data_IF_632263287959
#
_entry.id   IF_632263287959
#
_cell.length_a   1.000
_cell.length_b   1.000
_cell.length_c   1.000
_cell.angle_alpha   90.00
_cell.angle_beta   90.00
_cell.angle_gamma   90.00
#
_symmetry.space_group_name_H-M   'P 1'
#
loop_
_entity.id
_entity.type
_entity.pdbx_description
1 polymer ?
#
# COMPACT_ATOMS: atom_id res chain seq x y z
N UNK A 1 -15.60 64.31 63.39
CA UNK A 1 -15.46 63.92 61.43
C UNK A 1 -13.87 63.60 61.46
N UNK A 2 -13.77 61.82 61.25
CA UNK A 2 -12.24 61.52 60.51
C UNK A 2 -12.63 60.84 59.32
N UNK A 3 -11.99 61.51 58.36
CA UNK A 3 -12.10 60.98 56.56
C UNK A 3 -10.64 60.07 56.90
N UNK A 4 -11.49 58.54 57.13
CA UNK A 4 -10.53 57.60 56.33
C UNK A 4 -10.03 57.89 54.79
N UNK A 5 -8.80 58.45 54.63
CA UNK A 5 -8.40 58.04 52.81
C UNK A 5 -7.96 56.76 52.96
N UNK A 6 -8.46 56.19 52.38
CA UNK A 6 -7.76 54.62 51.80
C UNK A 6 -7.12 55.13 50.09
N UNK A 7 -5.90 54.87 50.81
CA UNK A 7 -4.98 54.99 49.41
C UNK A 7 -5.30 53.34 48.94
N UNK A 8 -5.96 53.66 47.49
CA UNK A 8 -5.60 52.86 46.45
C UNK A 8 -4.39 52.37 46.05
N UNK A 9 -3.55 51.25 46.48
CA UNK A 9 -2.21 51.19 45.89
C UNK A 9 -2.39 50.96 44.57
N UNK A 10 -2.06 51.48 43.55
CA UNK A 10 -2.10 50.73 42.01
C UNK A 10 -1.49 49.36 41.67
N UNK A 11 -2.33 48.36 41.99
CA UNK A 11 -2.25 47.04 41.36
C UNK A 11 -1.43 47.37 39.90
N UNK A 12 -0.40 47.50 39.84
CA UNK A 12 0.55 47.29 39.07
C UNK A 12 0.51 46.02 38.13
N UNK A 13 0.12 46.05 36.96
CA UNK A 13 -0.79 44.96 36.19
C UNK A 13 0.44 44.21 35.84
N UNK A 14 1.03 43.00 36.57
CA UNK A 14 2.00 42.14 36.27
C UNK A 14 1.70 42.07 34.48
N UNK A 15 2.77 42.44 33.78
CA UNK A 15 2.46 42.36 32.52
C UNK A 15 3.36 40.59 32.73
N UNK A 16 1.98 39.76 32.31
CA UNK A 16 2.75 38.01 32.37
C UNK A 16 3.69 38.02 30.85
N UNK A 17 4.95 37.97 31.54
CA UNK A 17 6.31 37.54 31.15
C UNK A 17 5.95 36.06 30.42
N UNK A 18 6.29 36.28 29.43
CA UNK A 18 5.96 34.59 28.40
C UNK A 18 7.26 34.14 29.17
N UNK A 19 7.08 32.84 29.29
CA UNK A 19 7.55 31.91 29.73
C UNK A 19 8.72 31.84 29.10
N UNK A 20 9.87 32.23 29.07
CA UNK A 20 11.08 31.37 28.10
C UNK A 20 11.06 30.48 27.87
N UNK A 21 11.07 29.27 28.91
CA UNK A 21 11.47 27.93 29.02
C UNK A 21 10.24 27.19 28.86
N UNK A 22 9.33 27.58 29.19
CA UNK A 22 8.07 27.14 28.61
C UNK A 22 7.69 27.08 27.12
N UNK A 23 8.55 28.39 26.69
CA UNK A 23 8.49 28.38 24.77
C UNK A 23 9.24 27.36 24.18
N UNK A 24 10.43 27.41 24.79
CA UNK A 24 11.49 26.42 24.42
C UNK A 24 11.44 25.18 25.01
N UNK A 25 10.64 24.53 25.67
CA UNK A 25 10.27 23.43 25.63
C UNK A 25 9.34 23.23 25.00
N UNK A 26 8.06 23.95 24.15
CA UNK A 26 7.18 23.63 23.15
C UNK A 26 8.13 23.66 22.20
N UNK A 27 8.90 24.30 21.48
CA UNK A 27 9.48 24.60 20.56
C UNK A 27 10.56 23.27 20.20
N UNK A 28 10.98 22.23 21.11
CA UNK A 28 11.82 21.43 21.54
C UNK A 28 10.97 19.69 20.80
N UNK A 29 10.00 20.25 21.57
CA UNK A 29 8.99 19.33 21.58
C UNK A 29 8.05 19.29 20.14
N UNK A 30 7.79 20.32 19.48
CA UNK A 30 7.00 20.52 18.15
C UNK A 30 8.74 19.68 17.31
N UNK A 31 9.70 20.20 17.39
CA UNK A 31 10.81 20.63 16.64
C UNK A 31 11.33 18.57 16.40
N UNK A 32 11.31 18.27 17.53
CA UNK A 32 11.63 16.65 18.16
C UNK A 32 10.09 15.46 16.93
N UNK A 33 8.70 15.98 17.33
CA UNK A 33 7.73 15.59 16.77
C UNK A 33 7.80 15.57 15.15
N UNK A 34 8.01 16.46 14.40
CA UNK A 34 8.02 16.95 12.89
C UNK A 34 9.60 15.79 13.10
N UNK A 35 10.51 16.08 13.16
CA UNK A 35 12.02 15.37 13.06
C UNK A 35 11.43 13.53 13.09
N UNK A 36 10.43 13.19 13.82
CA UNK A 36 9.97 12.05 14.08
C UNK A 36 8.95 11.26 13.32
N UNK A 37 8.55 12.26 12.64
CA UNK A 37 7.04 12.24 11.36
C UNK A 37 7.83 12.12 9.91
N UNK A 38 8.89 12.93 10.37
CA UNK A 38 9.56 12.83 8.62
C UNK A 38 10.27 10.92 8.86
N UNK A 39 11.10 11.01 9.77
CA UNK A 39 12.05 9.60 9.59
C UNK A 39 11.16 8.26 9.53
N UNK A 40 9.67 8.57 10.44
CA UNK A 40 8.79 7.72 9.85
C UNK A 40 8.48 7.58 8.82
N UNK A 41 8.27 8.19 7.72
CA UNK A 41 7.42 8.45 6.74
C UNK A 41 8.66 8.05 5.90
N UNK A 42 9.77 8.31 5.93
CA UNK A 42 11.24 7.58 5.29
C UNK A 42 10.88 6.05 5.35
N UNK A 43 11.36 5.48 6.18
CA UNK A 43 11.21 3.99 6.69
C UNK A 43 10.10 4.03 5.86
N UNK A 44 8.83 4.06 6.01
CA UNK A 44 7.34 3.77 5.75
C UNK A 44 7.32 3.71 4.25
N UNK A 45 8.02 4.73 3.60
CA UNK A 45 8.22 4.79 2.14
C UNK A 45 9.11 3.73 1.82
N UNK A 46 9.68 3.31 1.96
CA UNK A 46 10.76 2.50 2.26
C UNK A 46 10.93 1.10 1.69
N UNK A 47 9.85 0.70 3.38
CA UNK A 47 8.87 -0.33 3.21
C UNK A 47 8.15 -0.87 2.27
N UNK A 48 7.20 0.35 1.73
CA UNK A 48 6.36 -0.10 0.91
C UNK A 48 7.01 -0.16 -0.55
N UNK A 49 7.94 0.83 -0.98
CA UNK A 49 8.80 0.19 -1.91
C UNK A 49 9.36 -1.09 -2.14
N UNK A 50 9.90 -1.68 -1.25
CA UNK A 50 10.09 -3.00 -0.85
C UNK A 50 9.41 -3.96 -1.06
N UNK A 51 7.91 -4.12 -0.61
CA UNK A 51 6.94 -4.56 -0.59
C UNK A 51 6.21 -4.62 -2.25
N UNK A 52 6.31 -3.64 -2.37
CA UNK A 52 5.72 -3.67 -3.87
C UNK A 52 6.67 -4.46 -4.65
N UNK A 53 8.22 -4.53 -4.91
CA UNK A 53 9.22 -4.97 -5.37
C UNK A 53 8.96 -6.52 -5.08
N UNK A 54 8.99 -7.25 -3.47
CA UNK A 54 8.31 -8.23 -3.26
C UNK A 54 7.28 -8.83 -3.83
N UNK A 55 6.02 -7.63 -3.73
CA UNK A 55 5.14 -8.51 -4.19
C UNK A 55 4.96 -8.57 -5.98
N UNK A 56 5.51 -7.48 -6.90
CA UNK A 56 5.81 -7.64 -8.41
C UNK A 56 6.44 -9.38 -8.90
N UNK A 57 7.78 -9.41 -7.82
CA UNK A 57 8.43 -10.71 -7.92
C UNK A 57 7.33 -11.94 -7.59
N UNK A 58 6.68 -11.92 -6.56
CA UNK A 58 5.58 -12.33 -6.23
C UNK A 58 4.93 -13.28 -7.37
N UNK A 59 4.29 -12.02 -8.30
CA UNK A 59 3.50 -11.68 -9.59
C UNK A 59 3.81 -12.87 -10.30
N UNK A 60 4.72 -12.07 -10.59
CA UNK A 60 5.83 -12.37 -11.91
C UNK A 60 5.72 -14.34 -11.90
N UNK A 61 6.27 -14.43 -10.88
CA UNK A 61 6.77 -15.84 -10.46
C UNK A 61 5.36 -16.84 -11.05
N UNK A 62 4.09 -16.41 -10.09
CA UNK A 62 3.12 -17.05 -10.13
C UNK A 62 2.68 -17.24 -11.74
N UNK A 63 2.56 -16.03 -12.71
CA UNK A 63 2.16 -15.21 -13.61
C UNK A 63 2.73 -16.98 -14.99
N UNK A 64 4.36 -16.71 -14.30
CA UNK A 64 5.17 -17.41 -15.74
C UNK A 64 4.98 -18.81 -15.29
N UNK A 65 4.64 -19.50 -13.46
CA UNK A 65 4.17 -20.80 -13.50
C UNK A 65 2.72 -20.93 -13.99
N UNK A 66 2.01 -20.51 -14.26
CA UNK A 66 0.60 -20.30 -14.92
C UNK A 66 0.84 -20.63 -16.41
N UNK A 67 2.02 -19.91 -16.87
CA UNK A 67 2.16 -20.20 -18.51
C UNK A 67 2.67 -21.20 -18.86
N UNK A 68 4.09 -21.36 -17.56
CA UNK A 68 4.50 -23.09 -17.85
C UNK A 68 3.08 -24.22 -17.62
N UNK A 69 2.50 -23.78 -16.77
CA UNK A 69 1.59 -24.93 -16.55
C UNK A 69 0.40 -24.99 -17.86
N UNK A 70 0.04 -23.77 -18.21
CA UNK A 70 -1.05 -23.96 -19.73
C UNK A 70 -0.18 -24.35 -21.13
N UNK A 71 1.08 -24.12 -21.12
CA UNK A 71 1.53 -24.37 -22.07
C UNK A 71 1.94 -25.53 -22.14
N UNK A 72 2.49 -26.44 -21.18
CA UNK A 72 2.45 -27.85 -20.91
C UNK A 72 0.94 -28.80 -21.25
N UNK A 73 -0.26 -28.10 -20.31
CA UNK A 73 -1.35 -28.63 -20.73
C UNK A 73 -1.36 -28.63 -21.78
N UNK A 74 -1.56 -27.41 -23.11
CA UNK A 74 -1.72 -27.53 -24.09
C UNK A 74 -0.98 -28.44 -25.22
N UNK A 75 0.38 -28.60 -24.55
CA UNK A 75 0.89 -29.99 -25.58
C UNK A 75 0.83 -31.28 -25.31
N UNK A 76 0.39 -31.32 -24.09
CA UNK A 76 -0.17 -32.57 -24.29
C UNK A 76 -1.77 -32.91 -24.91
N UNK A 77 -2.37 -31.83 -24.82
CA UNK A 77 -3.44 -32.43 -25.68
C UNK A 77 -3.26 -32.06 -26.84
N UNK A 78 -2.31 -31.65 -27.39
CA UNK A 78 -2.10 -31.84 -28.73
C UNK A 78 -1.54 -33.18 -29.05
N UNK A 79 -0.28 -33.54 -28.57
CA UNK A 79 -0.04 -34.61 -28.42
C UNK A 79 -1.03 -36.48 -28.46
N UNK A 80 -1.57 -35.89 -27.70
CA UNK A 80 -2.98 -37.15 -27.14
C UNK A 80 -3.77 -36.98 -28.51
N UNK A 81 -3.72 -36.25 -28.90
CA UNK A 81 -4.64 -36.23 -29.97
C UNK A 81 -4.37 -36.11 -31.11
N UNK A 82 -2.55 -35.85 -31.51
CA UNK A 82 -2.51 -36.53 -32.42
C UNK A 82 -2.29 -38.18 -32.39
N UNK A 83 -1.94 -38.58 -31.01
CA UNK A 83 -1.43 -40.15 -30.76
C UNK A 83 -2.98 -40.78 -31.41
N UNK A 84 -4.36 -39.99 -31.01
CA UNK A 84 -5.33 -40.81 -31.68
C UNK A 84 -5.57 -40.43 -33.31
N UNK A 85 -5.07 -39.13 -33.74
CA UNK A 85 -5.53 -39.56 -35.58
C UNK A 85 -4.53 -40.21 -36.12
N UNK A 86 -3.19 -40.57 -35.01
CA UNK A 86 -2.25 -41.45 -35.87
C UNK A 86 -3.12 -43.29 -36.03
N UNK A 87 -3.81 -43.45 -34.64
CA UNK A 87 -4.45 -44.13 -34.54
C UNK A 87 -5.05 -44.53 -35.57
N UNK A 88 -6.21 -43.38 -35.71
CA UNK A 88 -7.61 -43.40 -36.29
C UNK A 88 -7.03 -43.90 -38.22
N UNK A 89 -5.82 -43.38 -38.39
CA UNK A 89 -4.82 -43.50 -39.84
C UNK A 89 -4.87 -45.31 -39.87
N UNK A 90 -4.07 -45.66 -39.10
CA UNK A 90 -4.10 -47.32 -39.11
C UNK A 90 -5.18 -48.03 -38.79
N UNK A 91 -5.85 -47.66 -38.28
CA UNK A 91 -7.09 -48.24 -37.82
C UNK A 91 -7.83 -48.31 -39.49
N UNK A 92 -8.70 -47.34 -40.07
CA UNK A 92 -8.75 -47.11 -41.55
C UNK A 92 -7.80 -47.94 -42.54
N UNK A 93 -6.37 -48.20 -42.10
CA UNK A 93 -5.56 -49.05 -42.99
C UNK A 93 -5.78 -50.56 -42.76
N UNK A 94 -6.23 -50.83 -41.96
CA UNK A 94 -6.56 -52.23 -41.18
C UNK A 94 -7.95 -52.65 -41.59
N UNK A 95 -8.85 -52.01 -41.28
CA UNK A 95 -10.23 -52.39 -41.67
C UNK A 95 -10.59 -52.31 -43.27
N UNK A 96 -10.04 -51.12 -43.79
CA UNK A 96 -10.52 -51.35 -45.60
C UNK A 96 -11.87 -50.54 -45.39
N UNK A 97 -12.52 -50.14 -44.56
CA UNK A 97 -13.84 -49.62 -44.37
C UNK A 97 -13.69 -48.32 -43.94
N UNK A 98 -13.71 -47.13 -44.80
CA UNK A 98 -13.94 -45.72 -44.29
C UNK A 98 -15.36 -45.29 -44.91
N UNK A 99 -16.62 -45.37 -43.43
CA UNK A 99 -17.37 -44.88 -43.63
C UNK A 99 -17.67 -43.60 -42.81
N UNK A 100 -18.89 -42.77 -42.84
CA UNK A 100 -19.37 -41.39 -42.14
C UNK A 100 -19.48 -41.94 -40.45
N UNK A 101 -20.53 -43.34 -40.32
CA UNK A 101 -20.59 -44.35 -39.41
C UNK A 101 -19.30 -44.38 -38.29
N UNK A 102 -18.42 -45.52 -38.92
CA UNK A 102 -17.11 -45.56 -38.43
C UNK A 102 -16.63 -44.23 -37.58
N UNK A 103 -16.22 -43.16 -38.68
CA UNK A 103 -16.05 -41.94 -38.17
C UNK A 103 -16.47 -41.37 -36.58
N UNK A 104 -18.24 -41.28 -37.11
CA UNK A 104 -19.37 -40.90 -35.93
C UNK A 104 -18.18 -41.97 -34.55
N UNK A 105 -18.69 -43.35 -34.70
CA UNK A 105 -18.17 -44.23 -33.56
C UNK A 105 -17.28 -43.63 -33.06
N UNK A 106 -15.81 -43.72 -33.84
CA UNK A 106 -14.65 -43.56 -33.66
C UNK A 106 -14.22 -41.78 -32.55
N UNK A 107 -14.82 -41.20 -33.15
CA UNK A 107 -15.51 -39.87 -32.62
C UNK A 107 -16.16 -39.76 -31.36
N UNK A 108 -16.81 -40.55 -31.12
CA UNK A 108 -17.85 -40.43 -29.50
C UNK A 108 -16.66 -41.47 -28.98
N UNK A 109 -16.26 -42.63 -28.88
CA UNK A 109 -15.42 -43.81 -28.32
C UNK A 109 -13.90 -42.19 -27.60
N UNK A 110 -13.40 -42.17 -28.57
CA UNK A 110 -12.13 -41.26 -28.39
C UNK A 110 -12.54 -39.72 -27.69
N UNK A 111 -13.70 -39.46 -27.34
CA UNK A 111 -14.18 -37.85 -27.14
C UNK A 111 -13.61 -37.07 -28.06
N UNK A 112 -14.12 -37.13 -29.87
CA UNK A 112 -13.40 -35.92 -30.66
C UNK A 112 -14.53 -35.43 -30.82
N UNK A 113 -14.51 -34.00 -31.57
CA UNK A 113 -15.53 -32.98 -31.57
C UNK A 113 -15.84 -33.55 -32.97
N UNK A 114 -14.79 -34.07 -33.63
CA UNK A 114 -14.87 -34.42 -35.25
C UNK A 114 -13.77 -34.63 -35.62
N UNK A 115 -13.81 -35.29 -37.35
CA UNK A 115 -13.14 -35.71 -38.01
C UNK A 115 -13.18 -35.47 -39.28
N UNK A 116 -12.12 -35.15 -39.67
CA UNK A 116 -12.28 -34.60 -41.82
C UNK A 116 -11.28 -35.51 -42.33
N UNK A 117 -12.17 -36.32 -43.27
CA UNK A 117 -11.10 -37.02 -44.21
C UNK A 117 -10.95 -36.51 -45.56
N UNK A 118 -9.78 -35.91 -46.04
CA UNK A 118 -9.29 -35.31 -47.11
C UNK A 118 -8.84 -36.13 -48.12
N UNK A 119 -8.99 -36.27 -49.13
CA UNK A 119 -8.06 -36.79 -50.62
C UNK A 119 -6.82 -35.36 -51.14
N UNK A 120 -6.39 -36.29 -52.11
CA UNK A 120 -5.34 -35.74 -52.41
C UNK A 120 -5.03 -33.89 -52.91
N UNK A 121 -6.69 -33.64 -52.99
CA UNK A 121 -6.63 -32.17 -53.56
C UNK A 121 -7.10 -31.38 -52.61
N UNK A 122 -6.77 -32.43 -51.33
CA UNK A 122 -7.41 -31.88 -49.85
C UNK A 122 -9.36 -31.03 -50.16
N UNK A 123 -9.53 -31.79 -50.84
CA UNK A 123 -10.82 -31.60 -50.74
C UNK A 123 -11.49 -32.83 -50.00
N UNK A 124 -12.60 -32.23 -49.35
CA UNK A 124 -13.40 -33.21 -48.01
C UNK A 124 -13.66 -34.55 -48.61
N UNK A 125 -13.73 -35.72 -48.28
CA UNK A 125 -14.50 -36.61 -48.85
C UNK A 125 -15.31 -37.47 -47.94
N UNK A 126 -15.01 -37.70 -46.79
CA UNK A 126 -15.85 -38.24 -45.64
C UNK A 126 -15.77 -37.41 -44.27
N UNK A 127 -16.64 -36.76 -43.67
CA UNK A 127 -16.93 -36.03 -42.52
C UNK A 127 -17.69 -36.65 -41.10
N UNK A 128 -16.84 -36.80 -40.09
CA UNK A 128 -17.65 -36.87 -38.54
C UNK A 128 -18.09 -35.94 -38.00
N UNK A 129 -19.08 -34.84 -38.11
CA UNK A 129 -18.77 -33.46 -37.42
C UNK A 129 -20.74 -33.48 -37.24
N UNK A 130 -20.89 -32.85 -36.06
CA UNK A 130 -22.26 -32.73 -35.84
C UNK A 130 -22.24 -30.72 -35.94
N UNK A 131 -21.08 -30.43 -35.64
CA UNK A 131 -21.31 -28.51 -35.45
C UNK A 131 -20.66 -28.35 -36.57
N UNK A 132 -21.93 -27.12 -36.90
CA UNK A 132 -21.96 -26.46 -38.13
C UNK A 132 -21.39 -25.24 -37.97
N UNK A 133 -20.74 -24.71 -36.74
CA UNK A 133 -19.53 -23.69 -36.03
C UNK A 133 -18.53 -23.55 -36.76
N UNK A 134 -17.80 -24.92 -36.86
CA UNK A 134 -16.82 -25.34 -37.17
C UNK A 134 -16.25 -25.15 -38.72
N UNK A 135 -17.01 -24.76 -39.78
CA UNK A 135 -16.74 -24.72 -41.35
C UNK A 135 -15.44 -23.82 -41.49
N UNK A 136 -16.31 -22.61 -41.12
CA UNK A 136 -15.01 -21.12 -41.07
C UNK A 136 -13.48 -21.75 -40.74
N UNK A 137 -13.81 -22.58 -39.78
CA UNK A 137 -11.62 -23.08 -38.75
C UNK A 137 -11.52 -23.72 -40.12
N UNK A 138 -12.22 -25.00 -40.54
CA UNK A 138 -12.01 -25.92 -41.83
C UNK A 138 -11.25 -24.87 -42.78
N UNK A 139 -12.14 -24.62 -43.18
CA UNK A 139 -11.80 -23.65 -44.47
C UNK A 139 -10.55 -23.10 -44.29
N UNK A 140 -9.71 -22.27 -42.91
CA UNK A 140 -8.55 -20.95 -43.07
C UNK A 140 -7.66 -22.96 -42.46
N UNK A 141 -7.66 -23.93 -42.36
CA UNK A 141 -6.81 -24.94 -41.77
C UNK A 141 -6.33 -25.84 -43.17
N UNK A 142 -7.23 -26.31 -43.59
CA UNK A 142 -7.40 -26.95 -45.08
C UNK A 142 -6.63 -26.15 -46.12
N UNK A 143 -6.68 -24.67 -46.08
CA UNK A 143 -6.03 -23.27 -46.62
C UNK A 143 -4.34 -23.18 -46.05
N UNK A 144 -3.99 -23.65 -44.96
CA UNK A 144 -2.96 -23.68 -44.56
C UNK A 144 -1.53 -24.56 -45.18
N UNK A 145 -0.50 -23.59 -45.41
CA UNK A 145 0.50 -24.46 -46.16
C UNK A 145 1.52 -25.56 -45.18
N UNK A 146 0.99 -26.13 -43.64
CA UNK A 146 0.87 -27.06 -42.84
C UNK A 146 0.38 -28.13 -43.50
N UNK A 147 -1.15 -27.88 -44.05
CA UNK A 147 -1.73 -28.67 -44.02
C UNK A 147 -1.61 -29.07 -45.48
N UNK A 148 -0.83 -28.80 -45.93
CA UNK A 148 -0.47 -29.03 -47.54
C UNK A 148 1.16 -29.68 -47.64
N UNK A 149 1.65 -29.29 -46.62
CA UNK A 149 3.05 -29.85 -46.68
C UNK A 149 2.87 -31.16 -46.02
N UNK A 150 1.90 -31.76 -45.74
CA UNK A 150 1.66 -33.18 -45.44
C UNK A 150 0.84 -33.76 -46.64
N UNK A 151 0.56 -33.22 -47.41
CA UNK A 151 0.29 -33.83 -48.39
C UNK A 151 1.38 -34.31 -49.55
N UNK A 152 2.64 -33.93 -49.48
CA UNK A 152 3.84 -33.43 -50.30
C UNK A 152 4.71 -34.36 -49.33
N UNK A 153 4.62 -34.34 -48.43
CA UNK A 153 5.28 -35.05 -47.07
C UNK A 153 4.83 -35.90 -46.17
N UNK A 154 4.34 -37.01 -46.59
CA UNK A 154 3.56 -38.12 -45.47
C UNK A 154 3.86 -37.92 -44.06
N UNK A 155 5.07 -38.00 -43.80
CA UNK A 155 6.03 -38.36 -43.08
C UNK A 155 5.88 -37.56 -41.22
N UNK A 156 5.28 -35.98 -42.20
CA UNK A 156 5.42 -35.15 -41.23
C UNK A 156 3.63 -35.40 -40.86
N UNK A 157 3.28 -34.42 -39.59
CA UNK A 157 2.60 -34.18 -39.09
C UNK A 157 2.25 -32.84 -38.23
N UNK A 158 1.09 -32.36 -38.08
CA UNK A 158 0.85 -31.06 -37.52
C UNK A 158 -0.16 -31.14 -36.98
N UNK A 159 -0.11 -30.10 -35.94
CA UNK A 159 -1.14 -29.61 -34.39
C UNK A 159 -0.80 -28.38 -34.26
N UNK A 160 -2.34 -27.83 -34.08
CA UNK A 160 -2.55 -26.72 -33.67
C UNK A 160 -3.64 -26.41 -32.79
N UNK A 161 -3.99 -24.68 -31.93
CA UNK A 161 -4.80 -24.74 -31.12
C UNK A 161 -5.30 -23.46 -31.84
N UNK A 162 -6.90 -23.34 -32.23
CA UNK A 162 -7.10 -22.27 -32.81
C UNK A 162 -8.20 -21.66 -31.78
N UNK A 163 -8.59 -20.47 -31.51
CA UNK A 163 -9.76 -19.98 -31.06
C UNK A 163 -10.75 -19.73 -31.83
N UNK A 164 -12.15 -19.96 -31.99
CA UNK A 164 -12.89 -19.36 -32.65
C UNK A 164 -14.41 -19.09 -31.62
N UNK A 165 -14.70 -18.09 -32.02
CA UNK A 165 -16.25 -17.20 -31.10
C UNK A 165 -16.40 -17.77 -29.82
N UNK A 166 -14.98 -17.49 -29.07
CA UNK A 166 -14.96 -17.50 -27.29
C UNK A 166 -14.37 -19.14 -27.15
N UNK A 167 -14.60 -20.28 -28.00
CA UNK A 167 -14.39 -21.87 -28.14
C UNK A 167 -12.92 -22.10 -27.88
N UNK A 168 -12.09 -23.23 -27.78
CA UNK A 168 -11.08 -23.52 -28.12
C UNK A 168 -11.00 -24.74 -28.73
N UNK A 169 -10.44 -24.96 -29.52
CA UNK A 169 -10.28 -26.26 -30.42
C UNK A 169 -8.80 -26.64 -30.67
N UNK A 170 -8.60 -27.82 -30.36
CA UNK A 170 -7.38 -28.76 -30.70
C UNK A 170 -7.08 -29.41 -31.91
N UNK A 171 -6.58 -29.28 -32.96
CA UNK A 171 -6.70 -30.05 -34.07
C UNK A 171 -5.11 -30.75 -34.19
N UNK A 172 -4.98 -31.88 -34.74
CA UNK A 172 -4.23 -32.56 -35.60
C UNK A 172 -4.41 -33.47 -36.56
N UNK A 173 -3.18 -33.10 -37.35
CA UNK A 173 -3.46 -33.53 -39.10
C UNK A 173 -2.52 -34.40 -39.41
N UNK A 174 -2.91 -35.50 -40.00
CA UNK A 174 -1.39 -36.97 -40.40
C UNK A 174 -2.19 -37.03 -42.18
N UNK A 175 -1.24 -37.53 -42.57
CA UNK A 175 -0.89 -38.72 -44.04
C UNK A 175 -1.81 -39.62 -43.57
N UNK A 176 -2.98 -40.17 -44.60
CA UNK A 176 -4.04 -41.41 -44.54
C UNK A 176 -2.59 -42.17 -44.93
N UNK A 177 -2.95 -43.65 -43.89
CA UNK A 177 -2.03 -44.56 -44.43
C UNK A 177 -2.43 -45.93 -45.50
N UNK A 178 -4.16 -45.39 -45.94
CA UNK A 178 -4.71 -46.43 -46.72
C UNK A 178 -4.61 -46.18 -48.33
N UNK A 179 -4.81 -44.55 -48.34
CA UNK A 179 -4.70 -43.66 -49.77
C UNK A 179 -4.10 -42.51 -49.16
N UNK A 180 -3.98 -41.89 -50.29
CA UNK A 180 -3.21 -40.39 -51.02
C UNK A 180 -4.42 -39.78 -50.16
N UNK A 181 -4.27 -38.50 -49.17
CA UNK A 181 -4.89 -37.96 -48.37
C UNK A 181 -4.49 -37.77 -47.00
N UNK A 182 -5.14 -37.34 -46.36
CA UNK A 182 -4.81 -36.47 -44.91
C UNK A 182 -6.05 -36.67 -44.42
N UNK A 183 -5.50 -37.01 -43.23
CA UNK A 183 -6.67 -37.28 -41.78
C UNK A 183 -6.59 -36.00 -40.67
N UNK A 184 -7.58 -35.50 -40.63
CA UNK A 184 -7.66 -34.38 -39.51
C UNK A 184 -8.73 -34.97 -38.34
N UNK A 185 -8.20 -35.18 -37.22
CA UNK A 185 -9.26 -34.43 -36.13
C UNK A 185 -9.16 -33.11 -35.17
N UNK A 186 -10.44 -33.27 -34.54
CA UNK A 186 -10.37 -32.41 -33.79
C UNK A 186 -10.92 -32.02 -32.46
N UNK A 187 -10.19 -31.59 -31.59
CA UNK A 187 -11.71 -31.68 -30.07
C UNK A 187 -11.68 -30.20 -30.06
N UNK A 188 -12.86 -30.04 -29.58
CA UNK A 188 -13.42 -28.73 -28.55
C UNK A 188 -12.43 -28.96 -27.01
N UNK A 189 -12.06 -28.22 -26.49
CA UNK A 189 -11.77 -28.19 -25.10
C UNK A 189 -12.78 -26.96 -24.74
N UNK A 190 -13.55 -27.40 -23.82
CA UNK A 190 -14.53 -27.15 -22.93
C UNK A 190 -13.23 -25.59 -22.09
N UNK A 191 -13.54 -24.40 -22.02
CA UNK A 191 -13.53 -23.55 -20.89
C UNK A 191 -13.28 -23.97 -19.69
N UNK A 192 -12.14 -24.09 -19.10
CA UNK A 192 -11.92 -24.49 -17.71
C UNK A 192 -13.13 -24.29 -16.73
N UNK A 193 -14.21 -24.79 -16.21
CA UNK A 193 -14.83 -23.94 -15.40
C UNK A 193 -14.03 -24.35 -14.20
N UNK A 194 -14.04 -22.97 -13.38
CA UNK A 194 -13.65 -23.17 -12.23
C UNK A 194 -13.98 -24.23 -10.64
N UNK A 195 -14.99 -24.77 -11.49
CA UNK A 195 -15.52 -25.95 -10.42
C UNK A 195 -14.65 -27.47 -10.46
N UNK A 196 -13.32 -27.65 -11.64
CA UNK A 196 -12.48 -28.75 -11.60
C UNK A 196 -11.29 -28.71 -11.23
N UNK A 197 -11.20 -27.14 -10.29
CA UNK A 197 -9.56 -27.30 -9.40
C UNK A 197 -8.65 -26.67 -10.52
N UNK A 198 -9.13 -26.45 -11.90
CA UNK A 198 -8.09 -26.03 -12.78
C UNK A 198 -7.38 -24.79 -12.61
N UNK A 199 -6.09 -24.43 -12.71
CA UNK A 199 -5.20 -23.15 -12.23
C UNK A 199 -6.02 -22.59 -13.67
N UNK A 200 -6.63 -21.38 -13.13
CA UNK A 200 -7.46 -20.42 -14.51
C UNK A 200 -6.31 -19.36 -14.14
N UNK A 201 -5.97 -18.16 -15.31
CA UNK A 201 -5.56 -16.62 -15.10
C UNK A 201 -6.79 -16.48 -13.89
N UNK A 202 -7.61 -16.34 -13.79
CA UNK A 202 -9.01 -15.73 -13.00
C UNK A 202 -8.34 -16.26 -11.85
N UNK A 203 -8.57 -17.24 -11.46
CA UNK A 203 -8.39 -17.78 -10.33
C UNK A 203 -7.02 -17.63 -9.32
N UNK A 204 -5.56 -17.13 -10.65
CA UNK A 204 -4.60 -16.84 -9.98
C UNK A 204 -4.30 -16.29 -8.75
N UNK A 205 -4.68 -15.08 -8.43
CA UNK A 205 -5.08 -14.04 -7.33
C UNK A 205 -6.26 -14.41 -6.31
N UNK A 206 -7.14 -15.14 -7.06
CA UNK A 206 -8.73 -14.93 -6.47
C UNK A 206 -8.60 -15.18 -5.04
N UNK A 207 -9.03 -14.49 -3.96
CA UNK A 207 -9.02 -14.73 -2.69
C UNK A 207 -7.66 -14.85 -2.12
N UNK A 208 -6.47 -14.31 -1.95
CA UNK A 208 -5.24 -14.44 -2.06
C UNK A 208 -4.94 -12.82 -1.19
N UNK A 209 -4.62 -13.35 0.24
CA UNK A 209 -4.15 -11.64 1.14
C UNK A 209 -2.77 -11.48 0.93
N UNK A 210 -2.77 -10.36 0.30
CA UNK A 210 -1.63 -9.92 0.16
C UNK A 210 -1.48 -8.63 1.26
N UNK A 211 0.17 -8.97 1.55
CA UNK A 211 0.25 -7.74 2.93
C UNK A 211 -0.48 -6.29 2.66
N UNK A 212 -0.31 -5.92 3.54
CA UNK A 212 -0.65 -4.47 3.48
C UNK A 212 -2.34 -4.46 3.57
N UNK A 213 -3.26 -5.72 3.24
CA UNK A 213 -4.31 -5.38 2.33
C UNK A 213 -4.37 -4.93 0.62
N UNK A 214 -3.31 -5.53 0.11
CA UNK A 214 -2.70 -4.95 -1.06
C UNK A 214 -3.39 -5.47 -2.12
N UNK A 215 -3.90 -4.62 -3.22
CA UNK A 215 -4.79 -4.82 -3.80
C UNK A 215 -3.93 -5.03 -5.39
N UNK A 216 -3.89 -6.38 -5.90
CA UNK A 216 -3.23 -6.74 -7.68
C UNK A 216 -4.66 -6.74 -8.26
N UNK A 217 -3.93 -6.40 -9.68
CA UNK A 217 -4.88 -6.36 -10.98
C UNK A 217 -3.91 -6.50 -12.01
N UNK A 218 -4.59 -7.60 -12.56
CA UNK A 218 -3.59 -8.25 -13.74
C UNK A 218 -4.48 -7.79 -15.20
N UNK A 219 -3.93 -7.07 -15.72
CA UNK A 219 -4.86 -6.80 -17.53
C UNK A 219 -3.89 -7.40 -18.71
N UNK A 220 -5.04 -7.97 -19.21
CA UNK A 220 -4.62 -7.98 -20.73
C UNK A 220 -5.31 -7.19 -21.43
N UNK A 221 -3.98 -6.70 -22.31
CA UNK A 221 -5.03 -5.24 -22.77
C UNK A 221 -5.58 -3.99 -22.06
N UNK A 222 -6.81 -3.69 -22.63
CA UNK A 222 -7.69 -2.71 -21.63
C UNK A 222 -8.77 -4.14 -20.25
N UNK A 223 -8.60 -5.13 -20.53
CA UNK A 223 -9.62 -6.11 -19.82
C UNK A 223 -8.85 -7.30 -18.71
N UNK A 224 -9.43 -7.22 -17.43
CA UNK A 224 -9.31 -7.33 -15.93
C UNK A 224 -9.02 -9.04 -16.31
N UNK A 225 -8.13 -9.87 -16.22
CA UNK A 225 -8.44 -11.37 -16.30
C UNK A 225 -8.03 -11.52 -15.42
N UNK A 226 -6.81 -11.38 -14.12
CA UNK A 226 -7.28 -11.51 -12.52
C UNK A 226 -7.12 -10.64 -12.04
N UNK A 227 -7.47 -10.71 -10.33
CA UNK A 227 -7.56 -10.15 -9.46
C UNK A 227 -7.65 -10.67 -7.84
N UNK A 228 -7.20 -9.82 -7.16
CA UNK A 228 -7.54 -10.33 -5.52
C UNK A 228 -8.76 -9.56 -5.07
N UNK A 229 -9.55 -8.61 -6.18
CA UNK A 229 -10.73 -7.73 -5.68
C UNK A 229 -11.94 -8.46 -6.32
N UNK A 230 -12.75 -9.17 -5.93
CA UNK A 230 -14.45 -9.52 -6.72
C UNK A 230 -15.12 -8.82 -7.49
N UNK A 231 -14.76 -7.15 -6.72
CA UNK A 231 -15.52 -6.06 -7.89
C UNK A 231 -14.90 -5.93 -9.18
N UNK A 232 -13.61 -6.51 -9.27
CA UNK A 232 -13.07 -6.33 -10.38
C UNK A 232 -13.01 -6.90 -11.75
N UNK A 233 -13.54 -8.35 -10.91
CA UNK A 233 -13.56 -9.33 -11.86
C UNK A 233 -14.19 -9.23 -13.14
N UNK A 234 -13.65 -9.26 -14.42
CA UNK A 234 -14.23 -9.43 -15.63
C UNK A 234 -14.48 -7.64 -16.01
N UNK A 235 -14.10 -6.89 -15.19
CA UNK A 235 -14.21 -5.35 -15.87
C UNK A 235 -13.05 -5.28 -16.57
N UNK A 236 -13.89 -4.46 -17.56
CA UNK A 236 -12.21 -3.44 -18.18
C UNK A 236 -11.67 -2.65 -17.03
N UNK A 237 -10.03 -2.26 -17.70
CA UNK A 237 -9.57 -1.17 -16.72
C UNK A 237 -9.82 0.07 -16.61
N UNK A 238 -10.90 0.86 -18.45
CA UNK A 238 -11.08 2.35 -18.24
C UNK A 238 -12.35 2.38 -17.05
N UNK A 239 -13.50 0.80 -16.74
CA UNK A 239 -14.47 1.09 -15.81
C UNK A 239 -13.58 0.81 -14.17
N UNK A 240 -13.04 0.24 -14.11
CA UNK A 240 -11.75 0.33 -12.95
C UNK A 240 -11.16 1.80 -12.41
N UNK A 241 -10.58 1.92 -13.76
CA UNK A 241 -10.33 3.98 -13.50
C UNK A 241 -11.22 4.51 -13.09
N UNK A 242 -12.95 4.57 -13.54
CA UNK A 242 -13.64 5.49 -13.64
C UNK A 242 -14.02 5.66 -12.16
N UNK A 243 -13.79 4.51 -11.41
CA UNK A 243 -13.84 4.51 -9.86
C UNK A 243 -12.64 5.02 -8.79
N UNK A 244 -11.45 5.44 -9.80
CA UNK A 244 -10.57 6.50 -8.98
C UNK A 244 -10.56 7.80 -9.43
N UNK A 245 -10.66 8.93 -8.94
CA UNK A 245 -10.80 10.27 -9.56
C UNK A 245 -9.54 10.24 -10.14
N UNK A 246 -8.53 10.14 -10.60
CA UNK A 246 -7.07 10.78 -10.37
C UNK A 246 -6.59 9.29 -11.83
N UNK A 247 -5.71 10.66 -12.74
CA UNK A 247 -4.76 9.42 -13.20
C UNK A 247 -4.09 8.64 -12.87
N UNK A 248 -3.55 7.33 -13.50
CA UNK A 248 -2.75 6.66 -13.05
C UNK A 248 -1.12 7.57 -13.29
N UNK A 249 -0.61 8.77 -13.09
CA UNK A 249 0.70 9.20 -13.23
C UNK A 249 1.28 8.80 -12.08
N UNK A 250 2.07 8.22 -12.25
CA UNK A 250 3.74 8.14 -11.36
C UNK A 250 4.01 9.52 -11.30
N UNK A 251 4.43 9.55 -10.06
CA UNK A 251 5.80 10.42 -9.15
C UNK A 251 7.05 9.77 -10.04
N UNK A 252 7.76 11.05 -9.00
CA UNK A 252 9.42 10.95 -9.60
C UNK A 252 9.74 9.17 -9.30
N UNK A 253 9.46 8.88 -7.91
CA UNK A 253 9.70 7.46 -7.76
C UNK A 253 9.15 6.47 -8.32
N UNK A 254 8.29 6.70 -9.61
CA UNK A 254 7.11 5.86 -9.95
C UNK A 254 6.55 5.42 -9.24
N UNK A 255 5.51 5.81 -8.19
CA UNK A 255 5.01 5.61 -7.26
C UNK A 255 3.45 6.42 -7.98
N UNK A 256 2.45 5.86 -7.82
CA UNK A 256 0.97 6.05 -8.41
C UNK A 256 0.19 6.11 -6.98
N UNK A 257 -0.45 7.76 -6.99
CA UNK A 257 -1.29 7.95 -6.12
C UNK A 257 -2.59 8.12 -6.57
N UNK A 258 -3.49 7.37 -6.33
CA UNK A 258 -4.99 6.87 -5.66
C UNK A 258 -5.78 7.72 -5.17
N UNK A 259 -6.59 8.47 -5.74
CA UNK A 259 -7.50 8.80 -4.70
C UNK A 259 -9.09 8.22 -4.64
N UNK A 260 -9.70 7.07 -4.09
CA UNK A 260 -11.04 6.61 -4.17
C UNK A 260 -11.63 7.20 -3.21
N UNK A 261 -13.62 6.69 -3.19
CA UNK A 261 -13.89 7.23 -1.89
C UNK A 261 -13.87 6.56 -1.07
N UNK A 262 -13.12 5.32 -0.93
CA UNK A 262 -12.93 4.28 0.05
C UNK A 262 -11.31 5.12 1.07
N UNK A 263 -10.53 6.17 -0.04
CA UNK A 263 -9.52 6.62 0.91
C UNK A 263 -8.22 6.99 -0.03
N UNK A 264 -6.79 7.12 0.00
CA UNK A 264 -5.92 7.15 -0.80
C UNK A 264 -5.56 5.47 -0.46
N UNK A 265 -4.76 5.68 -1.93
CA UNK A 265 -3.88 4.20 -2.48
C UNK A 265 -2.24 5.12 -2.65
N UNK A 266 -1.57 3.97 -2.69
CA UNK A 266 -0.48 3.91 -3.47
C UNK A 266 -0.08 2.59 -4.08
N UNK A 267 0.85 2.68 -5.08
CA UNK A 267 0.78 1.74 -6.10
C UNK A 267 1.79 1.94 -7.62
N UNK A 268 2.15 0.56 -7.80
CA UNK A 268 3.40 0.37 -8.87
C UNK A 268 2.73 -0.05 -10.22
N UNK A 269 2.72 0.23 -11.50
CA UNK A 269 2.39 -0.46 -12.81
C UNK A 269 3.50 -0.93 -13.15
N UNK A 270 3.32 -2.17 -13.39
CA UNK A 270 4.43 -3.25 -14.29
C UNK A 270 3.99 -3.64 -15.57
N UNK A 271 4.55 -4.07 -16.22
CA UNK A 271 4.23 -4.79 -17.47
C UNK A 271 5.20 -6.05 -16.90
N UNK A 272 4.57 -7.26 -17.34
CA UNK A 272 4.72 -8.72 -16.77
C UNK A 272 4.34 -9.35 -18.20
N UNK A 273 5.32 -9.42 -19.06
CA UNK A 273 5.52 -10.41 -20.57
C UNK A 273 4.20 -9.14 -21.13
N UNK A 274 3.06 -9.98 -21.54
CA UNK A 274 1.73 -9.27 -22.47
C UNK A 274 1.30 -8.48 -21.13
N UNK A 275 1.09 -9.00 -19.98
CA UNK A 275 0.33 -8.67 -19.21
C UNK A 275 0.42 -7.36 -18.51
N UNK A 276 -0.01 -6.05 -18.09
CA UNK A 276 -0.37 -4.62 -17.07
C UNK A 276 -0.09 -5.60 -15.85
N UNK A 277 0.32 -5.19 -14.62
CA UNK A 277 0.04 -5.68 -13.67
C UNK A 277 0.15 -4.56 -12.96
N UNK A 278 -0.91 -4.23 -12.03
CA UNK A 278 -1.27 -3.04 -11.02
C UNK A 278 -1.23 -3.52 -9.58
N UNK A 279 -0.73 -2.95 -8.64
CA UNK A 279 -0.21 -3.09 -7.51
C UNK A 279 -0.70 -1.92 -6.84
N UNK A 280 -1.32 -2.25 -5.95
CA UNK A 280 -1.75 -1.33 -5.07
C UNK A 280 -2.12 -1.81 -3.06
N UNK A 281 -1.65 -0.75 -2.79
CA UNK A 281 -1.54 -0.46 -0.77
C UNK A 281 -2.41 0.68 -0.08
N UNK A 282 -3.49 0.42 0.25
CA UNK A 282 -3.98 1.22 1.29
C UNK A 282 -3.21 2.45 1.48
N UNK A 283 -3.29 3.84 2.39
CA UNK A 283 -2.48 4.88 2.54
C UNK A 283 -2.70 4.43 4.19
N UNK A 284 -3.82 4.21 4.77
CA UNK A 284 -4.43 3.67 6.35
C UNK A 284 -3.00 2.08 6.73
N UNK A 285 -2.90 1.63 5.34
CA UNK A 285 -2.28 0.25 6.13
C UNK A 285 -0.76 0.33 6.05
N UNK A 286 -0.64 1.59 5.08
CA UNK A 286 1.25 1.92 4.37
C UNK A 286 1.62 2.82 5.83
N UNK A 287 1.09 3.57 6.40
CA UNK A 287 1.55 4.49 7.46
C UNK A 287 0.77 4.13 8.72
N UNK A 288 0.08 3.22 9.03
CA UNK A 288 -0.02 2.76 10.64
C UNK A 288 0.67 2.77 11.43
N UNK A 289 1.75 2.36 10.95
CA UNK A 289 2.81 2.32 12.62
C UNK A 289 3.41 3.93 12.64
N UNK A 290 3.25 4.72 11.43
CA UNK A 290 3.64 6.57 12.03
C UNK A 290 2.70 6.79 12.02
N UNK A 291 1.26 6.35 11.98
CA UNK A 291 0.33 7.16 13.11
C UNK A 291 0.27 6.84 14.08
N UNK A 292 0.29 5.65 14.82
CA UNK A 292 0.44 5.07 16.31
C UNK A 292 1.22 5.63 16.78
N UNK A 293 2.32 5.78 16.03
CA UNK A 293 4.03 6.55 17.34
C UNK A 293 3.66 8.03 16.97
N UNK A 294 2.93 8.78 15.96
CA UNK A 294 2.46 9.90 16.09
C UNK A 294 1.81 9.76 17.19
N UNK A 295 0.31 9.30 17.19
CA UNK A 295 -0.44 9.79 18.57
C UNK A 295 -0.06 9.63 19.79
N UNK A 296 0.98 8.74 20.15
CA UNK A 296 1.28 8.11 21.04
C UNK A 296 2.32 9.32 21.50
N UNK A 297 3.27 9.88 21.06
CA UNK A 297 3.96 11.35 20.69
C UNK A 297 3.04 11.76 21.09
N UNK A 298 2.21 12.74 20.77
CA UNK A 298 1.32 13.86 21.19
C UNK A 298 0.76 13.85 23.09
N UNK A 299 0.49 12.86 22.61
CA UNK A 299 -0.08 11.98 24.20
C UNK A 299 1.12 12.22 25.17
N UNK A 300 2.30 12.12 25.17
CA UNK A 300 3.35 11.91 26.24
C UNK A 300 3.65 13.47 25.90
N UNK A 301 3.96 14.25 24.77
CA UNK A 301 4.20 15.36 25.22
C UNK A 301 3.43 16.25 25.54
N UNK A 302 2.12 16.21 25.57
CA UNK A 302 0.89 16.90 26.42
C UNK A 302 1.27 16.46 27.95
N UNK A 303 1.43 15.28 28.10
CA UNK A 303 1.56 14.67 29.61
C UNK A 303 3.06 15.24 30.29
N UNK A 304 4.08 15.48 29.23
CA UNK A 304 5.24 16.30 29.66
C UNK A 304 4.80 17.95 30.15
N UNK A 305 3.77 18.72 29.10
CA UNK A 305 3.80 19.77 28.99
C UNK A 305 2.83 19.98 30.54
N UNK A 306 2.04 18.70 30.67
CA UNK A 306 0.74 18.87 31.98
C UNK A 306 2.41 19.11 32.93
N UNK A 307 3.15 18.09 33.44
CA UNK A 307 3.98 17.99 34.70
C UNK A 307 4.93 19.24 34.11
N UNK A 308 5.45 20.01 33.91
CA UNK A 308 6.07 20.72 34.10
C UNK A 308 5.08 22.17 34.03
N UNK A 309 4.04 22.36 34.01
CA UNK A 309 2.65 23.14 34.63
C UNK A 309 2.79 23.00 35.53
N UNK A 310 1.93 22.13 36.51
CA UNK A 310 1.80 21.57 37.46
C UNK A 310 3.23 21.75 38.49
N UNK A 311 4.21 21.65 38.32
CA UNK A 311 5.79 21.59 39.04
C UNK A 311 5.42 23.25 39.10
N UNK A 312 5.93 23.76 37.82
CA UNK A 312 6.07 25.07 37.85
C UNK A 312 5.01 26.01 38.70
N UNK A 313 3.69 25.50 38.63
CA UNK A 313 3.03 26.48 39.81
C UNK A 313 2.54 25.89 41.28
N UNK A 314 3.28 24.94 41.44
CA UNK A 314 4.03 24.14 43.15
C UNK A 314 5.03 25.11 43.44
N UNK A 315 5.99 25.55 42.56
CA UNK A 315 7.00 26.02 42.95
C UNK A 315 6.83 27.53 43.11
N UNK A 316 6.01 28.16 41.67
CA UNK A 316 5.36 29.41 42.56
C UNK A 316 4.61 29.82 43.84
N UNK A 317 3.85 28.56 43.90
CA UNK A 317 3.17 29.07 45.14
C UNK A 317 4.20 28.57 46.47
N UNK A 318 4.59 28.07 46.31
CA UNK A 318 6.08 28.06 47.96
C UNK A 318 6.77 29.15 47.33
N UNK A 319 7.11 29.88 46.58
CA UNK A 319 8.02 31.04 46.29
C UNK A 319 7.15 32.39 47.31
N UNK A 320 6.15 32.04 46.67
CA UNK A 320 4.83 33.01 47.66
C UNK A 320 4.27 33.08 49.19
N UNK A 321 4.61 31.74 49.23
CA UNK A 321 4.42 31.19 50.48
C UNK A 321 5.80 31.68 51.63
N UNK A 322 6.65 31.76 50.88
CA UNK A 322 8.34 31.97 51.40
C UNK A 322 7.64 33.63 51.60
N UNK A 323 7.86 34.20 50.97
CA UNK A 323 7.37 35.90 50.90
C UNK A 323 6.58 36.19 52.11
N UNK A 324 5.73 35.72 51.87
CA UNK A 324 4.52 35.55 53.00
C UNK A 324 4.88 35.31 54.37
N UNK A 325 5.77 34.13 54.46
CA UNK A 325 6.32 34.40 55.82
C UNK A 325 7.49 35.10 56.25
N UNK A 326 8.19 35.53 55.18
CA UNK A 326 9.31 36.79 55.83
C UNK A 326 9.00 37.83 55.68
N UNK A 327 7.25 38.78 55.34
CA UNK A 327 6.60 39.56 55.09
C UNK A 327 6.13 39.47 56.91
N UNK A 328 5.57 38.13 57.42
CA UNK A 328 5.29 38.13 58.21
C UNK A 328 6.13 38.48 59.66
N UNK A 329 7.56 37.71 59.47
CA UNK A 329 8.44 37.94 60.54
C UNK A 329 8.98 39.56 60.30
N UNK A 330 8.67 40.31 59.22
CA UNK A 330 9.56 41.65 59.45
C UNK A 330 8.30 42.49 60.22
N UNK A 331 6.67 42.23 59.80
CA UNK A 331 6.16 42.57 60.53
C UNK A 331 6.24 42.65 62.25
N UNK A 332 6.78 41.66 62.20
CA UNK A 332 6.67 41.08 63.93
C UNK A 332 7.58 41.26 64.77
N UNK A 333 8.58 41.82 63.93
CA UNK A 333 10.05 42.73 64.37
C UNK A 333 9.77 43.94 64.58
N UNK A 334 8.81 44.45 63.44
CA UNK A 334 8.79 46.00 63.22
C UNK A 334 7.63 46.11 64.12
N UNK A 335 7.13 45.55 65.12
CA UNK A 335 6.09 46.34 66.22
C UNK A 335 7.08 46.42 67.39
N UNK A 336 8.31 45.64 67.24
CA UNK A 336 9.28 45.97 68.53
C UNK A 336 10.71 47.10 67.69
N UNK A 337 10.74 47.54 66.36
CA UNK A 337 11.84 48.43 66.65
C UNK A 337 11.10 49.62 65.46
N UNK A 338 12.15 50.83 66.25
CA UNK A 338 11.27 52.06 65.19
C UNK A 338 12.11 52.14 63.31
N UNK A 339 13.20 51.49 63.22
CA UNK A 339 13.34 50.91 61.65
C UNK A 339 13.85 49.85 61.54
N UNK A 340 13.65 48.79 60.33
CA UNK A 340 14.30 47.97 59.90
C UNK A 340 14.99 48.04 58.51
N UNK A 341 16.15 47.66 58.20
CA UNK A 341 17.18 47.53 57.56
C UNK A 341 17.42 46.23 57.00
N UNK A 342 17.29 45.82 55.49
CA UNK A 342 18.08 45.07 55.23
C UNK A 342 19.43 45.43 54.45
N UNK A 343 20.64 45.27 54.51
CA UNK A 343 21.93 45.59 53.95
C UNK A 343 22.23 44.12 52.99
N UNK A 344 22.55 44.15 52.05
CA UNK A 344 23.52 43.45 50.85
C UNK A 344 24.75 43.31 51.08
N UNK A 345 25.53 42.44 52.01
CA UNK A 345 26.84 43.05 51.98
C UNK A 345 27.46 42.55 50.78
N UNK A 346 27.35 42.49 49.81
CA UNK A 346 28.10 42.23 48.54
C UNK A 346 28.06 43.51 47.87
N UNK A 347 26.66 43.80 47.62
CA UNK A 347 26.14 44.66 46.63
C UNK A 347 26.35 46.12 47.04
N UNK A 348 26.43 46.12 48.76
CA UNK A 348 26.34 47.24 49.63
C UNK A 348 24.82 47.78 49.44
N UNK A 349 24.19 47.32 48.76
CA UNK A 349 22.40 48.02 48.02
C UNK A 349 21.69 47.60 50.03
N UNK A 350 20.95 48.45 50.48
CA UNK A 350 20.17 49.07 51.63
C UNK A 350 18.63 49.26 50.96
N UNK A 351 18.05 47.96 51.43
CA UNK A 351 16.85 47.80 51.32
C UNK A 351 16.00 48.58 52.73
N UNK A 352 15.27 49.36 53.08
CA UNK A 352 14.70 49.56 54.10
C UNK A 352 13.07 49.15 54.12
N UNK A 353 12.86 48.30 54.80
CA UNK A 353 11.52 47.64 55.03
C UNK A 353 10.46 48.55 56.26
N UNK A 354 11.27 48.72 57.19
CA UNK A 354 10.24 49.91 57.74
C UNK A 354 10.93 51.26 58.22
N UNK A 355 10.29 52.13 58.38
CA UNK A 355 11.03 53.58 58.94
C UNK A 355 10.22 54.21 59.31
N UNK A 356 10.30 54.83 61.35
CA UNK A 356 9.20 55.73 61.97
C UNK A 356 9.74 56.82 61.13
N UNK A 357 9.44 57.54 60.68
CA UNK A 357 9.26 58.84 60.49
C UNK A 357 9.05 59.57 59.14
N UNK A 358 9.30 61.06 59.21
CA UNK A 358 9.39 61.73 57.50
C UNK A 358 10.73 61.79 56.73
N UNK A 359 11.80 61.31 56.65
CA UNK A 359 12.99 61.06 56.22
C UNK A 359 12.37 60.73 54.64
N UNK A 360 13.39 61.17 53.65
CA UNK A 360 13.46 60.63 52.17
C UNK A 360 14.47 59.27 52.32
N UNK A 361 14.21 58.17 51.52
CA UNK A 361 14.95 56.95 51.87
C UNK A 361 16.17 57.10 50.90
N UNK A 362 16.55 58.29 49.91
CA UNK A 362 17.86 58.20 49.62
C UNK A 362 18.85 58.81 50.53
N UNK A 363 18.58 59.68 51.78
CA UNK A 363 19.33 60.21 52.20
C UNK A 363 19.66 59.50 53.75
N UNK A 364 18.84 58.33 53.96
CA UNK A 364 18.93 57.27 55.52
C UNK A 364 19.85 56.64 54.75
N UNK A 365 20.38 55.98 53.70
CA UNK A 365 21.30 54.63 53.53
C UNK A 365 22.73 54.79 53.94
N UNK A 366 22.89 55.81 53.26
CA UNK A 366 24.49 56.64 53.88
C UNK A 366 24.80 56.69 54.85
N UNK A 367 23.88 57.99 55.95
CA UNK A 367 23.97 58.10 57.20
C UNK A 367 24.30 56.95 58.13
N UNK A 368 23.50 55.65 57.51
CA UNK A 368 23.15 54.70 58.75
C UNK A 368 24.31 53.88 58.68
N UNK A 369 24.63 53.25 57.13
CA UNK A 369 25.84 52.95 56.64
C UNK A 369 26.80 53.05 57.21
N UNK A 370 27.38 54.78 57.01
CA UNK A 370 28.36 55.26 57.76
C UNK A 370 28.26 54.97 59.18
N UNK A 371 27.33 55.21 60.02
CA UNK A 371 27.05 55.18 61.72
C UNK A 371 27.38 53.81 61.62
N UNK A 372 26.89 53.10 61.12
CA UNK A 372 27.42 51.28 61.45
C UNK A 372 28.75 50.73 61.15
N UNK A 373 29.49 51.24 59.94
CA UNK A 373 31.00 51.06 59.63
C UNK A 373 31.62 51.61 61.04
N UNK A 374 31.49 52.98 61.02
CA UNK A 374 32.52 53.71 62.70
C UNK A 374 32.31 52.94 63.80
N UNK A 375 30.77 52.19 64.03
CA UNK A 375 30.66 51.50 65.19
C UNK A 375 31.03 50.16 65.14
N UNK A 376 31.46 49.31 64.21
CA UNK A 376 31.90 48.07 63.95
C UNK A 376 33.47 48.13 64.10
N UNK A 377 33.82 49.69 63.79
CA UNK A 377 35.27 50.01 63.66
C UNK A 377 36.26 50.08 65.26
N UNK A 378 34.95 50.78 65.98
CA UNK A 378 35.00 51.30 67.58
C UNK A 378 35.05 49.99 67.92
N UNK A 379 34.30 48.52 68.04
CA UNK A 379 34.46 47.13 68.72
C UNK A 379 35.79 46.50 68.37
N UNK A 380 36.08 46.50 67.12
CA UNK A 380 37.88 45.62 66.98
C UNK A 380 38.69 46.31 67.32
#
# INVERSE_FOLDING_TARGET
>A
MSRQIRRQIPQKQKKKRVDRNACLLVFILIFSGILTCLLLTARDNSKLNSTLDETFDFVKNRIESYEIYNTNDQVKSLVRLLDKTTELSRVIEQEGNLSTEMLDEYAREQRLTGILVLDQNLKVTEQSAKDGDTMSLWQKLIKSDYVRDIAEHPEKTYTTRLRNKGKIYDFAAVARQDAAGILITYAQKEEVNELNGDLTMASLFSDFPFEMNGSVVICDDDKVVSTNRQELTARSIEEAKSQYKNKFEADENGIVHLRSETGNWFGRREKIKDYDAYIFFPESQVYITRNIICVIYVLLALLLFLLYRVNRSRTEKRSILQDQKRLRVINALGHAYASISLVNLKTEEIEILKSSGNMKPDQKGDMLFKAHQEELIRQV
#
